data_IF_101885968535
#
_entry.id   IF_101885968535
#
_cell.length_a   1.000
_cell.length_b   1.000
_cell.length_c   1.000
_cell.angle_alpha   90.00
_cell.angle_beta   90.00
_cell.angle_gamma   90.00
#
_symmetry.space_group_name_H-M   'P 1'
#
loop_
_entity.id
_entity.type
_entity.pdbx_description
1 polymer ?
#
# COMPACT_ATOMS: atom_id res chain seq x y z
N UNK A 1 8.03 37.43 32.35
CA UNK A 1 7.57 37.91 30.80
C UNK A 1 5.81 37.83 31.18
N UNK A 2 4.73 38.12 31.03
CA UNK A 2 3.45 38.33 31.38
C UNK A 2 3.06 37.69 29.73
N UNK A 3 2.18 36.88 29.50
CA UNK A 3 1.70 37.19 28.07
C UNK A 3 0.02 37.56 28.17
N UNK A 4 -0.47 38.02 28.13
CA UNK A 4 -2.34 38.41 28.63
C UNK A 4 -3.20 37.55 27.55
N UNK A 5 -4.10 37.50 28.29
CA UNK A 5 -5.42 37.14 27.96
C UNK A 5 -5.92 37.69 26.94
N UNK A 6 -6.20 36.84 25.64
CA UNK A 6 -7.51 37.11 24.76
C UNK A 6 -8.77 36.53 24.73
N UNK A 7 -9.85 37.39 24.63
CA UNK A 7 -11.30 37.20 25.18
C UNK A 7 -12.01 35.80 23.88
N UNK A 8 -12.81 35.64 24.66
CA UNK A 8 -13.91 34.94 23.93
C UNK A 8 -14.75 36.22 22.52
N UNK A 9 -14.88 35.92 21.49
CA UNK A 9 -15.66 36.76 21.02
C UNK A 9 -16.66 35.95 19.99
N UNK A 10 -17.79 35.87 21.10
CA UNK A 10 -19.18 34.70 20.31
C UNK A 10 -19.75 35.83 19.35
N UNK A 11 -19.70 34.73 17.85
CA UNK A 11 -20.72 35.11 16.39
C UNK A 11 -21.99 34.31 16.37
N UNK A 12 -22.91 34.63 16.31
CA UNK A 12 -24.52 34.06 15.91
C UNK A 12 -24.56 33.39 14.93
N UNK A 13 -25.35 32.91 14.94
CA UNK A 13 -26.43 32.26 13.31
C UNK A 13 -26.94 33.20 12.65
N UNK A 14 -27.04 32.80 11.22
CA UNK A 14 -27.70 32.92 10.16
C UNK A 14 -28.10 31.50 9.44
N UNK A 15 -28.84 31.05 9.82
CA UNK A 15 -29.66 29.93 9.23
C UNK A 15 -30.51 30.35 7.48
N UNK A 16 -29.75 30.12 6.85
CA UNK A 16 -30.37 30.90 5.38
C UNK A 16 -31.30 28.60 4.78
N UNK A 17 -32.18 28.89 4.97
CA UNK A 17 -32.82 27.98 4.10
C UNK A 17 -32.88 27.83 2.08
N UNK A 18 -31.97 27.17 1.63
CA UNK A 18 -32.52 26.72 0.17
C UNK A 18 -33.53 25.67 0.00
N UNK A 19 -34.78 26.12 -0.43
CA UNK A 19 -35.71 24.88 -1.13
C UNK A 19 -34.98 24.18 -2.48
N UNK A 20 -35.06 22.84 -2.28
CA UNK A 20 -35.39 22.54 -3.83
C UNK A 20 -36.20 22.69 -4.30
N UNK A 21 -36.23 23.21 -5.97
CA UNK A 21 -36.90 23.52 -6.68
C UNK A 21 -36.99 21.74 -7.24
N UNK A 22 -37.98 21.63 -7.67
CA UNK A 22 -38.35 19.75 -8.57
C UNK A 22 -38.38 20.95 -9.82
N UNK A 23 -37.58 20.28 -10.89
CA UNK A 23 -37.89 20.35 -12.21
C UNK A 23 -38.30 18.72 -12.30
N UNK A 24 -39.80 18.83 -13.26
CA UNK A 24 -40.21 17.83 -14.16
C UNK A 24 -40.41 18.65 -15.55
N UNK A 25 -39.88 17.63 -16.50
CA UNK A 25 -40.13 17.85 -18.11
C UNK A 25 -38.53 17.02 -18.26
N UNK A 26 -38.96 15.65 -19.67
CA UNK A 26 -40.14 15.49 -20.39
C UNK A 26 -40.03 14.15 -20.56
N UNK A 27 -41.54 13.40 -20.62
CA UNK A 27 -41.52 12.16 -21.23
C UNK A 27 -41.90 12.50 -22.85
N UNK A 28 -41.09 11.20 -23.26
CA UNK A 28 -40.49 11.55 -24.74
C UNK A 28 -40.60 9.71 -25.60
N UNK A 29 -41.94 9.12 -25.50
CA UNK A 29 -42.07 8.70 -26.72
C UNK A 29 -41.76 6.98 -26.65
N UNK A 30 -42.03 5.83 -25.84
CA UNK A 30 -41.94 4.82 -26.08
C UNK A 30 -42.83 4.34 -27.22
N UNK A 31 -41.86 3.85 -28.46
CA UNK A 31 -42.61 3.27 -29.58
C UNK A 31 -41.86 1.77 -29.39
N UNK A 32 -43.72 0.66 -29.31
CA UNK A 32 -43.39 -0.22 -29.47
C UNK A 32 -42.99 -0.50 -30.87
N UNK A 33 -42.15 -1.68 -31.55
CA UNK A 33 -42.23 -2.00 -32.42
C UNK A 33 -42.64 -3.77 -32.01
N UNK A 34 -43.24 -4.30 -33.08
CA UNK A 34 -43.72 -5.53 -32.94
C UNK A 34 -43.07 -6.91 -33.16
N UNK A 35 -42.79 -7.75 -32.54
CA UNK A 35 -41.78 -9.15 -32.86
C UNK A 35 -41.90 -9.35 -33.96
N UNK A 36 -40.82 -9.67 -34.73
CA UNK A 36 -40.72 -10.43 -36.02
C UNK A 36 -40.04 -11.41 -35.81
N UNK A 37 -40.50 -12.85 -36.53
CA UNK A 37 -41.10 -13.94 -36.78
C UNK A 37 -39.34 -14.66 -36.70
N UNK A 38 -39.06 -15.66 -36.21
CA UNK A 38 -37.83 -15.98 -35.99
C UNK A 38 -37.33 -16.85 -37.69
N UNK A 39 -36.40 -16.51 -38.24
CA UNK A 39 -35.67 -16.64 -39.38
C UNK A 39 -35.12 -18.05 -39.30
N UNK A 40 -34.64 -19.28 -40.12
CA UNK A 40 -34.26 -20.75 -39.61
C UNK A 40 -32.76 -20.33 -38.80
N UNK A 41 -32.13 -21.24 -38.20
CA UNK A 41 -31.14 -21.43 -37.79
C UNK A 41 -30.38 -21.86 -38.93
N UNK A 42 -29.56 -21.66 -39.00
CA UNK A 42 -27.82 -21.74 -39.53
C UNK A 42 -27.02 -23.01 -39.26
N UNK A 43 -26.78 -24.27 -39.99
CA UNK A 43 -26.44 -25.44 -39.68
C UNK A 43 -24.95 -25.24 -38.58
N UNK A 44 -24.96 -26.05 -38.16
CA UNK A 44 -24.03 -26.13 -36.77
C UNK A 44 -22.60 -26.30 -37.78
N UNK A 45 -21.87 -25.78 -37.48
CA UNK A 45 -20.14 -25.37 -37.52
C UNK A 45 -19.54 -25.71 -36.43
N UNK A 46 -18.78 -27.05 -36.36
CA UNK A 46 -18.07 -27.47 -35.34
C UNK A 46 -17.79 -26.59 -34.56
N UNK A 47 -17.48 -26.68 -33.37
CA UNK A 47 -17.05 -26.20 -32.63
C UNK A 47 -15.41 -26.35 -32.28
N UNK A 48 -14.70 -25.45 -31.81
CA UNK A 48 -13.15 -26.36 -31.69
C UNK A 48 -13.38 -26.71 -30.04
N UNK A 49 -12.76 -27.98 -29.96
CA UNK A 49 -12.15 -28.45 -29.00
C UNK A 49 -11.50 -27.98 -28.11
N UNK A 50 -12.63 -27.42 -26.96
CA UNK A 50 -11.82 -26.38 -25.88
C UNK A 50 -10.29 -27.41 -25.37
N UNK A 51 -9.01 -26.40 -25.24
CA UNK A 51 -8.22 -27.01 -24.70
C UNK A 51 -8.41 -27.09 -23.48
N UNK A 52 -7.98 -28.01 -22.77
CA UNK A 52 -8.10 -27.96 -21.10
C UNK A 52 -7.56 -26.74 -20.42
N UNK A 53 -7.87 -25.57 -20.32
CA UNK A 53 -7.14 -24.49 -19.45
C UNK A 53 -6.49 -25.15 -18.44
N UNK A 54 -5.06 -25.16 -17.96
CA UNK A 54 -4.40 -25.46 -17.37
C UNK A 54 -4.69 -25.02 -15.96
N UNK A 55 -4.91 -26.00 -14.92
CA UNK A 55 -5.54 -25.79 -13.70
C UNK A 55 -4.37 -24.89 -12.75
N UNK A 56 -4.77 -23.63 -12.04
CA UNK A 56 -4.53 -22.83 -11.07
C UNK A 56 -2.87 -23.07 -10.68
N UNK A 57 -2.24 -23.13 -10.85
CA UNK A 57 -0.94 -23.52 -10.18
C UNK A 57 -0.93 -22.99 -8.36
N UNK A 58 -1.18 -24.45 -7.49
CA UNK A 58 -1.51 -24.05 -6.54
C UNK A 58 -0.49 -23.06 -5.17
N UNK A 59 -1.22 -22.29 -4.50
CA UNK A 59 -0.24 -21.31 -4.45
C UNK A 59 0.17 -21.12 -3.34
N UNK A 60 1.89 -21.14 -3.30
CA UNK A 60 3.02 -21.91 -2.47
C UNK A 60 2.34 -22.17 -0.80
N UNK A 61 2.28 -23.37 -0.20
CA UNK A 61 2.30 -23.26 0.72
C UNK A 61 2.57 -22.99 1.84
N UNK A 62 2.16 -21.38 2.69
CA UNK A 62 2.36 -20.56 3.74
C UNK A 62 3.87 -21.91 5.01
N UNK A 63 5.01 -20.71 4.85
CA UNK A 63 5.73 -21.89 5.47
C UNK A 63 5.83 -21.07 7.17
N UNK A 64 4.45 -21.98 7.78
CA UNK A 64 4.34 -21.63 9.50
C UNK A 64 5.42 -21.51 9.94
N UNK A 65 6.00 -20.77 10.74
CA UNK A 65 6.95 -20.57 11.54
C UNK A 65 7.33 -20.55 13.01
N UNK A 66 8.08 -20.70 13.46
CA UNK A 66 8.03 -20.83 15.29
C UNK A 66 7.38 -19.11 15.72
N UNK A 67 6.59 -18.88 16.91
CA UNK A 67 5.94 -17.91 17.15
C UNK A 67 6.85 -17.16 17.52
N UNK A 68 7.17 -15.38 17.42
CA UNK A 68 7.77 -14.94 18.44
C UNK A 68 7.74 -13.93 19.52
N UNK A 69 8.29 -13.60 20.41
CA UNK A 69 8.23 -13.44 21.85
C UNK A 69 6.82 -12.26 21.80
N UNK A 70 6.65 -11.88 20.90
CA UNK A 70 5.37 -10.89 21.19
C UNK A 70 4.21 -11.19 20.96
N UNK A 71 3.74 -12.65 20.33
CA UNK A 71 2.72 -13.98 20.51
C UNK A 71 2.23 -14.04 22.01
N UNK A 72 2.98 -14.09 23.08
CA UNK A 72 2.86 -14.50 24.30
C UNK A 72 2.02 -13.00 25.49
N UNK A 73 1.63 -11.63 24.50
CA UNK A 73 1.33 -10.75 24.69
C UNK A 73 -0.02 -10.48 24.35
N UNK A 74 -0.43 -11.79 22.98
CA UNK A 74 -1.71 -11.35 22.37
C UNK A 74 -2.71 -12.53 23.26
N UNK A 75 -3.48 -11.87 23.24
CA UNK A 75 -5.17 -13.19 23.61
C UNK A 75 -6.43 -13.17 22.43
N UNK A 76 -6.90 -14.06 22.47
CA UNK A 76 -8.33 -14.16 22.25
C UNK A 76 -9.41 -13.25 22.78
N UNK A 77 -10.12 -12.18 21.83
CA UNK A 77 -10.96 -11.09 22.47
C UNK A 77 -10.31 -9.81 23.06
N UNK A 78 -9.05 -9.99 22.92
CA UNK A 78 -8.53 -8.50 23.39
C UNK A 78 -8.82 -7.31 22.15
N UNK A 79 -8.78 -6.30 22.09
CA UNK A 79 -9.22 -4.77 21.74
C UNK A 79 -7.89 -5.06 20.72
N UNK A 80 -8.40 -5.30 18.95
CA UNK A 80 -8.05 -5.02 18.01
C UNK A 80 -6.53 -4.02 18.33
N UNK A 81 -7.40 -2.37 19.13
CA UNK A 81 -6.08 -0.91 19.09
C UNK A 81 -5.22 -1.72 20.03
N UNK A 82 -5.65 -2.37 21.21
CA UNK A 82 -4.19 -3.23 21.93
C UNK A 82 -3.88 -3.77 21.44
N UNK A 83 -3.55 -4.96 20.68
CA UNK A 83 -2.81 -5.45 19.87
C UNK A 83 -2.31 -4.83 18.80
N UNK A 84 -2.47 -3.82 18.19
CA UNK A 84 -1.76 -2.98 17.06
C UNK A 84 -0.96 -2.18 18.01
N UNK A 85 -1.42 -1.70 19.30
CA UNK A 85 -0.54 -0.74 19.96
C UNK A 85 0.66 -1.73 20.14
N UNK A 86 0.41 -2.54 21.02
CA UNK A 86 1.84 -3.67 21.13
C UNK A 86 2.32 -4.03 20.19
N UNK A 87 2.22 -4.56 19.02
CA UNK A 87 3.11 -4.64 17.41
C UNK A 87 3.99 -3.34 17.07
N UNK A 88 3.22 -2.17 17.19
CA UNK A 88 3.81 -0.78 16.90
C UNK A 88 4.87 -0.44 17.92
N UNK A 89 4.84 -0.45 19.72
CA UNK A 89 5.37 -0.57 20.06
C UNK A 89 6.63 -1.47 20.44
N UNK A 90 6.86 -2.55 19.56
CA UNK A 90 8.34 -3.54 19.35
C UNK A 90 8.54 -3.43 17.78
N UNK A 91 7.93 -2.24 17.22
CA UNK A 91 8.91 -2.59 15.60
C UNK A 91 8.10 -3.11 14.63
N UNK A 92 6.97 -3.70 14.91
CA UNK A 92 6.26 -4.29 13.67
C UNK A 92 5.44 -2.92 13.26
N UNK A 93 5.61 -2.97 11.69
CA UNK A 93 4.67 -1.92 10.78
C UNK A 93 3.56 -2.42 10.53
N UNK A 94 2.50 -1.83 9.66
CA UNK A 94 1.51 -2.08 9.37
C UNK A 94 1.88 -2.92 7.89
N UNK A 95 1.56 -3.72 7.18
CA UNK A 95 1.99 -4.34 5.96
C UNK A 95 0.62 -3.91 5.23
N UNK A 96 0.78 -2.83 3.91
CA UNK A 96 -0.08 -2.44 2.96
C UNK A 96 -0.32 -3.24 1.97
N UNK A 97 -1.63 -3.70 1.67
CA UNK A 97 -2.31 -4.75 1.00
C UNK A 97 -2.25 -3.53 -0.34
N UNK A 98 -1.91 -3.79 -1.77
CA UNK A 98 -2.38 -3.06 -2.83
C UNK A 98 -3.62 -3.00 -3.63
N UNK A 99 -4.10 -4.09 -2.90
CA UNK A 99 -5.34 -4.91 -3.39
C UNK A 99 -6.85 -4.37 -2.39
N UNK A 100 -6.36 -3.74 -1.33
CA UNK A 100 -7.30 -3.21 -0.10
C UNK A 100 -8.57 -3.10 -0.85
N UNK A 101 -8.71 -1.92 -1.44
CA UNK A 101 -10.13 -0.97 -2.40
C UNK A 101 -10.62 -2.28 -2.99
N UNK A 102 -10.05 -3.33 -3.89
CA UNK A 102 -10.73 -4.08 -4.74
C UNK A 102 -11.18 -5.38 -3.61
N UNK A 103 -10.58 -5.62 -2.31
CA UNK A 103 -11.15 -6.44 -1.42
C UNK A 103 -12.09 -6.53 -0.77
N UNK A 104 -12.26 -5.05 -0.32
CA UNK A 104 -13.34 -4.58 0.08
C UNK A 104 -14.38 -4.26 0.07
N UNK A 105 -14.58 -3.18 -1.23
CA UNK A 105 -15.55 -2.70 -1.96
C UNK A 105 -16.15 -1.87 -1.62
N UNK A 106 -16.99 -1.22 -2.27
CA UNK A 106 -17.97 0.20 -1.98
C UNK A 106 -16.48 1.48 -1.92
N UNK A 107 -16.68 2.34 -0.87
CA UNK A 107 -15.96 3.37 -0.80
C UNK A 107 -14.28 3.04 0.15
N UNK A 108 -14.54 1.76 0.80
CA UNK A 108 -13.10 1.14 1.03
C UNK A 108 -12.23 1.97 1.89
N UNK A 109 -13.28 3.28 2.74
CA UNK A 109 -12.51 4.41 3.88
C UNK A 109 -11.59 3.36 4.60
N UNK A 110 -12.00 1.94 5.27
CA UNK A 110 -10.87 1.59 5.91
C UNK A 110 -9.28 1.33 5.17
N UNK A 111 -9.55 1.26 4.38
CA UNK A 111 -7.78 0.92 3.75
C UNK A 111 -6.80 2.50 3.35
N UNK A 112 -7.99 3.52 4.15
CA UNK A 112 -7.06 4.66 4.43
C UNK A 112 -6.22 4.99 5.37
N UNK A 113 -7.50 4.73 6.76
CA UNK A 113 -6.97 5.06 7.85
C UNK A 113 -6.58 3.49 8.86
N UNK A 114 -6.36 2.33 8.37
CA UNK A 114 -5.67 1.13 8.85
C UNK A 114 -5.00 0.39 7.38
N UNK A 115 -4.17 1.08 7.12
CA UNK A 115 -3.12 0.41 6.03
C UNK A 115 -2.83 -1.06 5.98
N UNK A 116 -2.76 -1.67 7.62
CA UNK A 116 -2.98 -3.12 7.67
C UNK A 116 -4.11 -4.22 7.20
N UNK A 117 -5.05 -3.18 6.60
CA UNK A 117 -6.23 -4.46 6.18
C UNK A 117 -5.90 -4.58 4.79
N UNK A 118 -6.18 -5.65 4.40
CA UNK A 118 -6.46 -6.74 3.38
C UNK A 118 -7.70 -7.01 2.60
N UNK A 119 -8.64 -6.73 3.94
CA UNK A 119 -9.98 -6.80 3.08
C UNK A 119 -10.68 -7.03 4.92
N UNK A 120 -12.13 -6.67 4.31
CA UNK A 120 -13.30 -6.80 4.92
C UNK A 120 -14.28 -7.50 4.68
N UNK A 121 -15.13 -8.13 5.03
CA UNK A 121 -16.15 -8.25 4.86
C UNK A 121 -17.59 -7.59 5.27
N UNK A 122 -18.95 -7.73 5.22
CA UNK A 122 -19.86 -7.05 5.78
C UNK A 122 -20.49 -7.40 6.86
N UNK A 123 -19.94 -8.95 7.26
CA UNK A 123 -20.22 -8.62 8.76
C UNK A 123 -19.79 -8.57 9.71
N UNK A 124 -18.51 -7.67 9.06
CA UNK A 124 -17.86 -7.28 9.94
C UNK A 124 -16.11 -7.57 10.60
N UNK A 125 -16.41 -8.71 9.59
CA UNK A 125 -14.93 -9.60 9.78
C UNK A 125 -13.47 -9.11 8.88
N UNK A 126 -12.80 -8.97 9.26
CA UNK A 126 -11.59 -8.20 8.73
C UNK A 126 -10.35 -9.04 8.74
N UNK A 127 -9.26 -9.18 7.64
CA UNK A 127 -7.96 -9.70 7.81
C UNK A 127 -7.10 -8.43 7.52
N UNK A 128 -6.26 -8.37 8.47
CA UNK A 128 -4.88 -7.34 8.76
C UNK A 128 -3.64 -7.99 8.40
N UNK A 129 -2.40 -6.90 8.17
CA UNK A 129 -1.50 -7.34 8.27
C UNK A 129 -0.17 -6.61 9.10
N UNK A 130 0.45 -7.57 9.89
CA UNK A 130 1.62 -6.37 10.02
C UNK A 130 2.99 -7.37 9.37
N UNK A 131 4.07 -6.14 9.54
CA UNK A 131 5.62 -7.32 8.94
C UNK A 131 6.59 -6.74 9.83
N UNK A 132 7.56 -7.44 10.34
CA UNK A 132 8.80 -7.29 10.91
C UNK A 132 10.01 -7.42 9.91
N UNK A 133 10.41 -6.27 9.39
CA UNK A 133 11.78 -6.58 8.56
C UNK A 133 12.95 -7.81 9.60
N UNK A 134 13.13 -7.17 10.35
CA UNK A 134 14.51 -7.58 11.48
C UNK A 134 14.20 -9.70 11.53
N UNK A 135 13.21 -10.02 11.58
CA UNK A 135 12.61 -11.34 12.14
C UNK A 135 12.57 -11.76 11.13
N UNK A 136 11.76 -11.28 10.09
CA UNK A 136 11.86 -11.69 8.05
C UNK A 136 10.55 -12.03 8.70
N UNK A 137 9.40 -11.66 9.27
CA UNK A 137 7.99 -12.42 9.50
C UNK A 137 6.90 -11.32 9.28
N UNK A 138 5.70 -11.70 8.72
CA UNK A 138 4.71 -11.30 9.05
C UNK A 138 3.59 -11.36 9.91
N UNK A 139 2.36 -11.05 10.05
CA UNK A 139 1.57 -11.50 10.95
C UNK A 139 0.66 -10.91 10.55
N UNK A 140 -0.24 -12.19 10.27
CA UNK A 140 -1.92 -11.80 10.07
C UNK A 140 -2.87 -11.91 11.14
N UNK A 141 -3.84 -11.27 11.32
CA UNK A 141 -4.97 -10.71 12.09
C UNK A 141 -5.71 -10.84 11.76
N UNK A 142 -6.77 -12.37 12.46
CA UNK A 142 -7.97 -11.74 12.39
C UNK A 142 -9.10 -11.51 13.26
N UNK A 143 -9.67 -10.23 12.59
CA UNK A 143 -10.90 -9.36 13.42
C UNK A 143 -12.03 -9.43 13.31
N UNK A 144 -12.97 -9.35 14.09
CA UNK A 144 -14.33 -9.17 13.92
C UNK A 144 -15.04 -7.88 14.92
N UNK A 145 -15.63 -7.12 14.45
CA UNK A 145 -16.77 -6.13 14.72
C UNK A 145 -16.88 -4.93 14.32
N UNK A 146 -17.35 -3.93 14.59
CA UNK A 146 -16.91 -2.45 13.45
C UNK A 146 -15.26 -1.79 13.39
N UNK A 147 -15.40 -1.87 11.57
CA UNK A 147 -13.95 -1.38 11.32
C UNK A 147 -13.89 0.31 11.24
N UNK A 148 -14.46 0.71 12.19
CA UNK A 148 -13.94 2.53 11.65
C UNK A 148 -12.77 2.72 12.33
N UNK A 149 -12.56 3.84 12.39
CA UNK A 149 -11.38 4.89 12.39
C UNK A 149 -11.46 4.94 13.85
N UNK A 150 -12.15 4.65 15.27
CA UNK A 150 -11.78 4.57 16.38
C UNK A 150 -10.65 3.25 16.69
N UNK A 151 -10.93 2.23 15.93
CA UNK A 151 -9.73 1.32 15.67
C UNK A 151 -8.04 2.00 16.02
N UNK A 152 -8.12 2.95 14.97
CA UNK A 152 -6.54 3.49 15.37
C UNK A 152 -6.28 3.90 16.41
N UNK A 153 -7.20 4.56 17.02
CA UNK A 153 -6.48 5.82 18.26
C UNK A 153 -6.79 5.26 19.40
N UNK A 154 -7.09 3.84 20.12
CA UNK A 154 -6.80 2.80 20.79
C UNK A 154 -8.09 3.37 21.89
N UNK A 155 -9.29 4.00 21.18
CA UNK A 155 -10.32 3.77 21.90
C UNK A 155 -11.63 3.11 21.43
N UNK A 156 -11.47 2.25 20.57
CA UNK A 156 -12.13 1.12 19.86
C UNK A 156 -12.67 0.07 21.03
N UNK A 157 -13.64 0.11 21.12
CA UNK A 157 -13.76 -0.82 22.16
C UNK A 157 -14.46 -2.41 21.62
N UNK A 158 -14.64 -1.78 20.24
CA UNK A 158 -15.42 -3.14 19.87
C UNK A 158 -14.98 -4.44 18.29
N UNK A 159 -13.64 -4.10 17.72
CA UNK A 159 -13.59 -4.60 17.40
C UNK A 159 -12.11 -5.76 18.03
N UNK A 160 -13.01 -7.26 17.86
CA UNK A 160 -12.41 -7.85 18.66
C UNK A 160 -11.15 -8.79 17.66
N UNK A 161 -10.05 -9.44 18.18
CA UNK A 161 -8.69 -9.97 17.95
C UNK A 161 -9.40 -11.69 17.76
N UNK A 162 -9.65 -12.41 17.05
CA UNK A 162 -10.11 -13.69 16.80
C UNK A 162 -9.01 -14.11 16.61
N UNK A 163 -7.87 -14.39 16.15
CA UNK A 163 -6.86 -15.44 15.47
C UNK A 163 -5.63 -14.12 15.08
N UNK A 164 -4.29 -14.40 15.49
CA UNK A 164 -3.22 -14.71 14.75
C UNK A 164 -2.52 -15.83 14.02
N UNK A 165 -1.59 -15.33 12.76
CA UNK A 165 -0.83 -16.33 12.14
C UNK A 165 0.84 -15.87 11.35
N UNK A 166 1.68 -16.09 11.87
CA UNK A 166 3.06 -15.79 11.77
C UNK A 166 3.13 -16.61 10.67
N UNK A 167 4.01 -15.92 10.05
CA UNK A 167 4.11 -16.26 8.42
C UNK A 167 5.90 -15.87 7.96
N UNK A 168 6.43 -16.65 7.10
CA UNK A 168 7.69 -16.41 6.68
C UNK A 168 7.27 -15.56 5.44
N UNK A 169 8.31 -13.85 5.75
CA UNK A 169 8.81 -13.28 4.39
C UNK A 169 9.09 -14.61 3.34
N UNK A 170 8.72 -14.26 2.09
CA UNK A 170 9.08 -14.96 0.79
C UNK A 170 10.44 -14.01 0.45
N UNK A 171 11.40 -14.77 0.88
CA UNK A 171 13.08 -14.70 0.08
C UNK A 171 13.20 -14.96 -1.09
N UNK A 172 13.05 -13.36 -2.01
CA UNK A 172 13.12 -13.91 -3.72
C UNK A 172 14.88 -15.05 -3.21
N UNK A 173 14.80 -15.86 -4.34
CA UNK A 173 16.50 -16.70 -4.47
C UNK A 173 17.63 -15.72 -5.15
N UNK A 174 18.48 -16.45 -4.27
CA UNK A 174 19.62 -15.42 -4.29
C UNK A 174 20.15 -14.91 -6.09
N UNK A 175 20.43 -14.23 -6.14
CA UNK A 175 20.66 -13.65 -7.56
C UNK A 175 21.83 -13.04 -7.51
N UNK A 176 22.84 -13.05 -8.32
CA UNK A 176 24.25 -12.46 -8.41
C UNK A 176 24.34 -11.16 -8.18
N UNK A 177 24.97 -10.74 -7.65
CA UNK A 177 24.98 -9.21 -7.69
C UNK A 177 25.50 -8.49 -8.70
N UNK A 178 24.66 -7.34 -9.17
CA UNK A 178 25.06 -6.90 -10.37
C UNK A 178 26.48 -6.13 -10.29
N UNK A 179 26.96 -5.23 -9.03
CA UNK A 179 27.55 -4.42 -8.82
C UNK A 179 28.17 -4.56 -7.20
N UNK A 180 29.21 -4.15 -6.64
CA UNK A 180 29.81 -3.80 -5.24
C UNK A 180 29.64 -2.22 -5.22
N UNK A 181 30.13 -1.90 -5.88
CA UNK A 181 30.35 -0.67 -6.73
C UNK A 181 28.25 0.03 -6.56
N UNK A 182 28.52 1.24 -5.70
CA UNK A 182 27.00 1.42 -5.56
C UNK A 182 26.81 2.18 -6.77
N UNK A 183 27.43 2.69 -7.07
CA UNK A 183 27.48 4.35 -8.21
C UNK A 183 26.66 3.22 -9.70
N UNK A 184 27.76 1.92 -9.88
CA UNK A 184 27.51 0.95 -10.79
C UNK A 184 26.08 0.45 -10.70
N UNK A 185 25.89 -0.13 -9.27
CA UNK A 185 24.58 -0.87 -8.73
C UNK A 185 23.54 0.12 -9.20
N UNK A 186 23.94 0.96 -8.97
CA UNK A 186 21.81 2.09 -9.17
C UNK A 186 22.24 2.52 -10.56
N UNK A 187 23.14 2.83 -11.40
CA UNK A 187 23.04 2.71 -12.57
C UNK A 187 22.38 1.32 -13.06
N UNK A 188 22.45 0.41 -12.82
CA UNK A 188 22.15 -0.90 -13.47
C UNK A 188 20.47 -1.26 -13.24
N UNK A 189 20.60 -0.98 -11.88
CA UNK A 189 19.23 -1.01 -11.15
C UNK A 189 17.97 -0.15 -11.58
N UNK A 190 18.34 1.01 -11.77
CA UNK A 190 17.69 2.02 -12.90
C UNK A 190 17.33 1.70 -14.21
N UNK A 191 18.61 1.30 -15.01
CA UNK A 191 18.47 0.95 -15.90
C UNK A 191 17.38 -0.70 -16.73
N UNK A 192 17.24 -1.35 -15.69
CA UNK A 192 16.38 -2.72 -15.61
C UNK A 192 15.12 -3.05 -14.87
N UNK A 193 14.21 -2.76 -15.15
CA UNK A 193 13.35 -3.01 -14.28
C UNK A 193 13.08 -4.20 -13.38
N UNK A 194 13.16 -5.17 -14.20
CA UNK A 194 13.12 -6.69 -13.67
C UNK A 194 14.49 -6.76 -12.55
N UNK A 195 15.42 -6.56 -12.88
CA UNK A 195 16.78 -6.25 -12.24
C UNK A 195 16.01 -5.24 -11.06
N UNK A 196 15.82 -4.35 -10.52
CA UNK A 196 15.06 -3.55 -9.88
C UNK A 196 14.18 -4.07 -8.93
N UNK A 197 13.19 -5.05 -9.30
CA UNK A 197 12.84 -6.07 -8.86
C UNK A 197 13.15 -7.09 -7.98
N UNK A 198 14.25 -7.60 -8.08
CA UNK A 198 15.51 -8.71 -7.77
C UNK A 198 15.93 -8.40 -6.78
N UNK A 199 16.70 -6.79 -6.78
CA UNK A 199 17.26 -6.17 -5.28
C UNK A 199 16.26 -5.09 -4.96
N UNK A 200 14.85 -5.30 -5.13
CA UNK A 200 14.01 -4.34 -4.17
C UNK A 200 14.26 -5.55 -2.79
N UNK A 201 14.12 -4.88 -1.44
CA UNK A 201 13.88 -6.19 -0.04
C UNK A 201 12.62 -6.49 -0.09
N UNK A 202 12.53 -7.88 0.37
CA UNK A 202 11.10 -8.30 0.54
C UNK A 202 9.96 -7.47 1.47
N UNK A 203 10.78 -6.61 1.94
CA UNK A 203 9.79 -5.88 2.39
C UNK A 203 10.65 -4.42 2.23
N UNK A 204 9.76 -3.24 1.82
CA UNK A 204 10.54 -1.86 1.81
C UNK A 204 9.79 -0.98 2.54
N UNK A 205 9.99 0.14 3.69
CA UNK A 205 9.43 0.52 4.50
C UNK A 205 9.03 1.89 3.49
N UNK A 206 7.75 2.38 3.74
CA UNK A 206 7.74 3.76 2.85
C UNK A 206 7.11 4.56 4.13
N UNK A 207 7.31 6.33 3.91
CA UNK A 207 6.40 6.87 4.75
C UNK A 207 5.20 7.70 3.51
N UNK A 208 3.84 7.09 4.18
CA UNK A 208 3.20 7.98 3.26
C UNK A 208 1.92 8.52 4.81
N UNK A 209 1.54 9.73 3.57
CA UNK A 209 0.66 10.80 4.32
C UNK A 209 -0.72 10.33 4.96
N UNK A 210 -0.64 10.53 5.74
CA UNK A 210 -2.32 9.63 6.80
C UNK A 210 -3.41 11.14 6.29
N UNK A 211 -3.67 11.44 5.51
CA UNK A 211 -4.66 12.59 6.02
C UNK A 211 -5.84 12.20 6.74
N UNK A 212 -5.94 13.27 8.16
CA UNK A 212 -7.75 13.07 8.70
C UNK A 212 -7.35 14.90 8.83
N UNK A 213 -8.74 14.96 9.68
CA UNK A 213 -9.57 15.85 10.06
C UNK A 213 -8.22 16.97 10.74
N UNK A 214 -7.37 16.58 11.12
CA UNK A 214 -6.23 17.65 11.86
C UNK A 214 -5.11 17.66 11.06
N UNK A 215 -5.14 17.69 9.57
CA UNK A 215 -4.17 17.37 8.49
C UNK A 215 -3.72 16.28 8.28
N UNK A 216 -2.29 16.02 7.58
CA UNK A 216 -1.35 15.02 6.49
C UNK A 216 -0.21 15.00 8.26
N UNK A 217 -0.15 13.27 8.14
CA UNK A 217 0.67 12.66 9.40
C UNK A 217 1.20 11.92 8.67
N UNK A 218 2.72 11.63 8.48
CA UNK A 218 3.67 10.91 8.07
C UNK A 218 3.55 9.48 9.17
N UNK A 219 3.37 8.53 8.16
CA UNK A 219 3.04 7.25 9.05
C UNK A 219 3.95 6.07 8.07
N UNK A 220 4.73 5.51 8.85
CA UNK A 220 5.21 4.42 8.44
C UNK A 220 4.76 2.90 8.04
N UNK A 221 4.92 2.62 7.04
CA UNK A 221 4.33 1.20 6.58
C UNK A 221 5.40 0.25 6.08
N UNK A 222 4.58 -0.99 6.32
CA UNK A 222 5.76 -1.74 4.78
C UNK A 222 4.96 -1.84 3.81
N UNK A 223 5.33 -2.07 2.71
CA UNK A 223 5.26 -2.88 1.18
C UNK A 223 5.78 -3.57 0.91
N UNK A 224 5.23 -4.71 -0.01
CA UNK A 224 5.71 -6.06 0.06
C UNK A 224 6.72 -6.06 -1.28
N UNK A 225 8.13 -5.97 -1.10
CA UNK A 225 9.21 -5.86 -2.20
C UNK A 225 8.40 -6.26 -3.74
N UNK A 226 7.71 -7.06 -3.74
CA UNK A 226 7.26 -7.97 -4.95
C UNK A 226 5.68 -6.98 -5.31
N UNK A 227 5.53 -5.73 -4.53
CA UNK A 227 4.31 -4.66 -5.17
C UNK A 227 4.48 -3.77 -5.13
N UNK A 228 6.49 -3.59 -4.63
CA UNK A 228 6.44 -2.20 -4.52
C UNK A 228 6.71 -1.49 -5.70
N UNK A 229 6.23 -0.23 -6.14
CA UNK A 229 5.94 0.65 -7.21
C UNK A 229 7.04 2.08 -7.52
N UNK A 230 7.06 2.33 -5.97
CA UNK A 230 7.76 3.56 -5.81
C UNK A 230 8.92 4.19 -6.01
N UNK A 231 9.72 3.54 -6.65
CA UNK A 231 10.84 3.71 -7.16
C UNK A 231 10.78 4.22 -8.93
N UNK A 232 10.66 5.39 -8.70
CA UNK A 232 10.46 6.45 -10.03
C UNK A 232 11.77 6.84 -10.78
N UNK A 233 12.78 6.23 -10.86
CA UNK A 233 13.86 6.45 -11.47
C UNK A 233 14.65 5.86 -12.77
N UNK A 234 14.75 6.65 -13.50
CA UNK A 234 15.10 5.52 -15.09
C UNK A 234 16.42 5.87 -14.86
N UNK A 235 17.30 4.70 -15.65
CA UNK A 235 18.57 5.55 -16.34
C UNK A 235 18.56 4.89 -17.73
N UNK A 236 18.36 5.90 -18.76
CA UNK A 236 18.57 6.02 -20.09
C UNK A 236 19.56 6.74 -20.61
N UNK A 237 20.72 6.41 -21.93
CA UNK A 237 20.80 7.58 -23.06
C UNK A 237 21.87 8.38 -21.92
N UNK A 238 22.32 7.63 -20.75
CA UNK A 238 23.37 8.19 -19.98
C UNK A 238 23.45 9.17 -19.01
N UNK A 239 21.77 9.12 -18.87
CA UNK A 239 21.17 9.80 -17.76
C UNK A 239 20.15 9.11 -17.27
N UNK A 240 20.52 9.78 -15.42
CA UNK A 240 18.93 9.30 -14.85
C UNK A 240 17.70 9.89 -15.24
N UNK A 241 16.60 9.68 -14.81
CA UNK A 241 15.31 10.50 -15.57
C UNK A 241 14.34 10.23 -14.79
N UNK A 242 13.54 11.40 -14.39
CA UNK A 242 12.26 11.02 -13.41
C UNK A 242 10.96 10.12 -14.37
N UNK A 243 10.44 9.09 -13.63
CA UNK A 243 9.49 8.44 -14.49
C UNK A 243 8.21 8.59 -13.78
N UNK A 244 6.97 9.08 -14.90
CA UNK A 244 5.93 9.75 -14.51
C UNK A 244 4.68 9.22 -15.22
N UNK A 245 3.60 7.97 -14.93
CA UNK A 245 2.53 6.95 -15.94
C UNK A 245 3.77 5.97 -16.63
N UNK A 246 4.93 5.66 -15.59
CA UNK A 246 5.82 4.80 -16.39
C UNK A 246 6.71 5.26 -17.72
N UNK A 247 6.47 6.69 -17.92
CA UNK A 247 7.40 7.36 -18.79
C UNK A 247 8.34 8.12 -18.29
N UNK A 248 9.54 7.76 -18.64
CA UNK A 248 10.62 8.55 -18.62
C UNK A 248 10.75 9.94 -18.59
N UNK A 249 11.07 11.01 -18.51
CA UNK A 249 11.09 12.06 -18.55
C UNK A 249 12.22 12.66 -19.31
N UNK A 250 12.05 13.80 -20.60
CA UNK A 250 12.78 14.22 -21.44
C UNK A 250 14.05 14.66 -20.63
N UNK A 251 13.90 15.35 -19.56
CA UNK A 251 14.84 16.32 -18.59
C UNK A 251 15.97 14.90 -18.23
N UNK A 252 16.95 15.40 -17.98
CA UNK A 252 18.13 14.57 -17.29
C UNK A 252 17.94 14.83 -15.80
N UNK A 253 17.58 13.76 -14.82
CA UNK A 253 17.13 14.21 -13.48
C UNK A 253 18.68 13.85 -12.83
N UNK A 254 18.75 15.33 -12.20
CA UNK A 254 20.11 15.17 -10.78
C UNK A 254 19.56 14.45 -9.84
N UNK A 255 20.52 13.37 -9.47
CA UNK A 255 20.44 12.58 -8.28
C UNK A 255 21.63 12.84 -7.31
N UNK A 256 21.23 13.31 -6.01
CA UNK A 256 21.88 13.37 -4.87
C UNK A 256 22.06 11.78 -4.25
N UNK A 257 23.51 11.37 -4.37
CA UNK A 257 23.35 10.37 -3.11
C UNK A 257 24.82 10.69 -2.06
N UNK A 258 24.18 10.30 -0.97
CA UNK A 258 24.63 10.65 0.08
C UNK A 258 25.11 9.61 0.86
N UNK A 259 25.80 8.63 1.67
CA UNK A 259 26.49 8.11 2.77
C UNK A 259 25.60 8.08 3.72
N UNK A 260 25.08 7.25 4.75
CA UNK A 260 24.42 6.99 5.63
C UNK A 260 24.70 5.91 6.63
N UNK A 261 26.67 6.19 6.61
CA UNK A 261 27.17 5.10 7.13
C UNK A 261 28.02 4.36 6.62
N UNK A 262 28.48 2.88 6.77
CA UNK A 262 29.14 1.92 5.86
C UNK A 262 28.62 1.45 4.91
N UNK A 263 27.13 0.94 5.29
CA UNK A 263 26.37 -0.12 4.52
C UNK A 263 25.16 0.35 4.34
N UNK A 264 24.78 1.78 3.97
CA UNK A 264 23.98 2.33 3.63
C UNK A 264 23.97 3.68 2.70
N UNK A 265 22.94 3.85 1.71
CA UNK A 265 22.61 4.97 0.59
C UNK A 265 21.89 5.71 0.86
N UNK A 266 21.68 6.54 0.40
CA UNK A 266 20.57 7.70 0.22
C UNK A 266 20.83 8.39 -0.72
N UNK A 267 19.65 8.00 -1.96
CA UNK A 267 19.75 8.74 -3.06
C UNK A 267 18.18 9.77 -3.13
N UNK A 268 18.52 10.75 -3.40
CA UNK A 268 17.51 11.70 -3.02
C UNK A 268 17.35 12.21 -4.68
N UNK A 269 16.54 13.13 -4.80
CA UNK A 269 15.94 14.07 -6.19
C UNK A 269 15.13 14.77 -5.89
N UNK A 270 15.37 16.27 -6.89
CA UNK A 270 14.08 17.35 -6.56
C UNK A 270 14.00 17.29 -8.09
N UNK A 271 12.64 17.95 -8.51
CA UNK A 271 12.10 18.44 -9.49
C UNK A 271 11.97 20.22 -9.61
N UNK A 272 11.58 20.41 -8.33
CA UNK A 272 11.13 21.71 -8.70
C UNK A 272 11.45 22.10 -6.32
N UNK A 273 10.62 23.36 -6.40
CA UNK A 273 10.55 23.59 -4.86
C UNK A 273 9.96 23.13 -3.84
N UNK A 274 8.89 21.86 -4.71
CA UNK A 274 8.22 21.18 -3.72
C UNK A 274 7.82 19.62 -3.98
N UNK A 275 8.38 19.04 -5.65
CA UNK A 275 8.62 18.40 -5.27
C UNK A 275 9.99 17.58 -5.18
N UNK A 276 9.72 16.52 -4.64
CA UNK A 276 11.30 15.19 -5.03
C UNK A 276 10.78 13.72 -4.35
N UNK A 277 11.65 13.24 -4.57
CA UNK A 277 11.85 11.87 -3.22
C UNK A 277 12.98 11.27 -2.57
N UNK A 278 13.32 10.16 -1.79
CA UNK A 278 14.42 9.89 -1.72
C UNK A 278 14.08 8.16 -1.52
N UNK A 279 15.87 7.68 -1.27
CA UNK A 279 15.33 6.03 -1.66
C UNK A 279 16.29 5.34 -0.44
N UNK A 280 16.15 4.77 0.14
CA UNK A 280 17.58 4.35 0.60
C UNK A 280 17.51 3.27 0.23
N UNK A 281 18.99 2.83 0.28
CA UNK A 281 20.07 1.53 -0.13
C UNK A 281 20.55 0.87 0.99
N UNK A 282 20.63 -0.43 1.06
CA UNK A 282 21.50 -0.81 2.01
C UNK A 282 22.21 -2.26 1.53
N UNK A 283 23.49 -2.10 2.07
CA UNK A 283 24.50 -3.53 1.51
C UNK A 283 23.89 -4.93 2.52
N UNK A 284 23.67 -5.86 1.82
CA UNK A 284 23.20 -6.99 2.33
C UNK A 284 24.32 -8.38 1.70
N UNK A 285 25.63 -8.33 2.54
CA UNK A 285 25.74 -9.34 2.55
C UNK A 285 26.74 -9.58 1.13
N UNK A 286 27.31 -8.02 0.52
CA UNK A 286 28.20 -7.51 -0.53
C UNK A 286 27.36 -6.98 -1.75
N UNK A 287 26.19 -6.50 -1.53
CA UNK A 287 25.18 -6.07 -2.45
C UNK A 287 23.94 -5.29 -2.00
N UNK A 288 23.68 -4.27 -2.76
CA UNK A 288 23.06 -3.26 -2.75
C UNK A 288 21.34 -3.85 -2.56
N UNK A 289 20.20 -3.07 -1.61
CA UNK A 289 19.27 -3.79 -2.05
C UNK A 289 18.20 -2.39 -1.35
N UNK A 290 17.06 -2.41 -2.36
CA UNK A 290 16.25 -0.54 -2.22
C UNK A 290 15.61 -1.71 -0.92
N UNK A 291 15.74 -0.17 0.23
CA UNK A 291 14.73 -0.71 1.69
C UNK A 291 13.89 0.17 2.17
N UNK A 292 13.88 1.25 1.76
CA UNK A 292 13.12 2.99 2.33
C UNK A 292 12.69 3.51 1.10
N UNK A 293 11.83 4.24 0.72
CA UNK A 293 11.36 5.11 0.48
C UNK A 293 10.49 6.21 1.69
N UNK A 294 11.64 6.66 2.09
CA UNK A 294 11.15 7.57 3.70
C UNK A 294 10.69 8.97 3.46
N UNK A 295 10.79 9.31 2.13
CA UNK A 295 9.85 10.67 2.04
C UNK A 295 8.44 10.31 1.17
N UNK A 296 7.47 10.81 2.17
CA UNK A 296 6.17 10.58 1.63
C UNK A 296 6.17 11.51 0.36
N UNK A 297 5.15 10.85 -0.92
CA UNK A 297 5.91 11.49 -2.61
C UNK A 297 4.88 12.72 -2.18
N UNK A 298 5.09 13.82 -2.26
CA UNK A 298 4.29 15.05 -2.28
C UNK A 298 3.24 15.07 -3.29
N UNK A 299 2.14 15.76 -2.68
CA UNK A 299 0.83 15.77 -3.91
C UNK A 299 1.60 16.92 -4.64
#
# INVERSE_FOLDING_TARGET
>A
MRYPLYAALSLALLLAACKPAASAADAAAAAQAAPAAPAPAPAATNAPEATPTPAPAAAPAARTVAEPEIAKSFSKDMTYSDLRKRLLGVGWLPLRDPDCRGNVGGEARVCAYLPEVEGCSADGYCKMWFANRELGLRVRVGTYGPNDRGNTLGNGTATAVRYWEFVGLDAPAAAACPSRDFDQFLTRFAADPALARQFTAPLVKVIELRSDEDGDVPQPVYVLGSAYRGFNVRYRDGAYHFVYEGQPDKQPLKLNVSKQGANARLVAYRLNMSEGNSYRFEDKGGCWNLTEDPEPPSP
#
